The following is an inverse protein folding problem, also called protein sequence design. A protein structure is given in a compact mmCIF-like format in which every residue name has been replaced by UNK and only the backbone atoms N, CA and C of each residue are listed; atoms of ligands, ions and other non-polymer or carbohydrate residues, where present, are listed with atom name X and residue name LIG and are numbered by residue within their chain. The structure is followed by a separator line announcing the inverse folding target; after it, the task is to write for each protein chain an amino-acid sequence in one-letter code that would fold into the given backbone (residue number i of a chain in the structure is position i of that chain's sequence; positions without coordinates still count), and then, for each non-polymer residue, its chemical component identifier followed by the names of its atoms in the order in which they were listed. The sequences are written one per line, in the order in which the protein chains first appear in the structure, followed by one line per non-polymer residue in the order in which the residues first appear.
data_IF_549369648611
#
_entry.id   IF_549369648611
#
_cell.length_a   1.000
_cell.length_b   1.000
_cell.length_c   1.000
_cell.angle_alpha   90.00
_cell.angle_beta   90.00
_cell.angle_gamma   90.00
#
_symmetry.space_group_name_H-M   'P 1'
#
loop_
_entity.id
_entity.type
_entity.pdbx_description
1 polymer ?
#
# COMPACT_ATOMS: atom_id res chain seq x y z
N UNK A 1 2.16 0.71 -56.91
CA UNK A 1 2.73 0.17 -55.84
C UNK A 1 2.21 0.61 -54.84
N UNK A 2 1.11 0.58 -54.31
CA UNK A 2 0.64 1.62 -52.80
C UNK A 2 1.01 0.34 -51.80
N UNK A 3 2.21 1.38 -50.89
CA UNK A 3 2.30 0.97 -49.15
C UNK A 3 0.98 0.86 -48.64
N UNK A 4 0.77 -0.21 -48.94
CA UNK A 4 -0.42 -0.24 -47.30
C UNK A 4 0.02 0.02 -45.81
N UNK A 5 -0.36 0.45 -45.18
CA UNK A 5 -0.41 0.87 -43.82
C UNK A 5 0.46 0.14 -42.79
N UNK A 6 1.07 0.92 -41.87
CA UNK A 6 0.99 0.33 -40.92
C UNK A 6 0.37 -0.34 -40.24
N UNK A 7 1.13 -1.83 -40.09
CA UNK A 7 0.89 -2.73 -38.71
C UNK A 7 1.80 -2.62 -37.46
N UNK A 8 1.87 -1.51 -37.11
CA UNK A 8 2.31 -0.86 -35.63
C UNK A 8 1.71 -1.83 -34.85
N UNK A 9 0.47 -2.30 -34.74
CA UNK A 9 -0.55 -3.01 -33.68
C UNK A 9 -0.48 -4.48 -33.46
N UNK A 10 0.60 -5.18 -33.14
CA UNK A 10 0.31 -6.51 -32.97
C UNK A 10 -1.03 -6.42 -32.19
N UNK A 11 -2.30 -6.96 -32.16
CA UNK A 11 -3.50 -7.15 -31.89
C UNK A 11 -3.11 -8.51 -30.71
N UNK A 12 -2.13 -8.99 -30.92
CA UNK A 12 -2.01 -10.05 -29.89
C UNK A 12 -1.50 -9.30 -28.58
N UNK A 13 -0.96 -8.28 -29.06
CA UNK A 13 -0.29 -8.07 -27.63
C UNK A 13 -1.16 -7.63 -26.64
N UNK A 14 -1.86 -7.14 -26.71
CA UNK A 14 -3.01 -6.20 -25.59
C UNK A 14 -4.26 -7.24 -25.23
N UNK A 15 -4.33 -8.44 -25.98
CA UNK A 15 -5.15 -9.57 -25.53
C UNK A 15 -4.33 -10.29 -24.82
N UNK A 16 -2.61 -10.43 -24.78
CA UNK A 16 -2.16 -11.34 -23.93
C UNK A 16 -1.85 -10.56 -22.56
N UNK A 17 -1.66 -9.59 -22.65
CA UNK A 17 -1.43 -8.48 -21.09
C UNK A 17 -2.91 -8.32 -20.45
N UNK A 18 -4.29 -8.68 -21.07
CA UNK A 18 -5.39 -8.77 -19.98
C UNK A 18 -5.70 -9.87 -19.39
N UNK A 19 -5.06 -10.91 -20.03
CA UNK A 19 -5.03 -12.45 -19.10
C UNK A 19 -4.13 -12.38 -17.83
N UNK A 20 -3.12 -11.25 -17.46
CA UNK A 20 -2.76 -11.36 -16.56
C UNK A 20 -3.10 -10.65 -15.51
N UNK A 21 -4.72 -9.66 -15.54
CA UNK A 21 -5.12 -8.80 -14.90
C UNK A 21 -5.74 -9.27 -14.05
N UNK A 22 -5.62 -9.00 -12.62
CA UNK A 22 -6.68 -8.91 -11.89
C UNK A 22 -8.22 -9.11 -11.72
N UNK A 23 -8.62 -10.31 -11.48
CA UNK A 23 -10.03 -10.08 -11.10
C UNK A 23 -11.16 -10.71 -9.76
N UNK A 24 -12.53 -10.63 -10.05
CA UNK A 24 -13.34 -10.63 -8.74
C UNK A 24 -13.99 -12.04 -9.25
N UNK A 25 -13.24 -13.22 -8.84
CA UNK A 25 -14.41 -14.59 -9.13
C UNK A 25 -15.66 -14.45 -8.55
N UNK A 26 -17.16 -14.99 -9.04
CA UNK A 26 -18.06 -15.03 -8.33
C UNK A 26 -18.28 -16.54 -7.67
N UNK A 27 -17.37 -17.35 -8.05
CA UNK A 27 -17.92 -18.32 -7.74
C UNK A 27 -16.11 -19.36 -7.66
N UNK A 28 -15.81 -20.69 -7.53
CA UNK A 28 -15.15 -21.47 -7.30
C UNK A 28 -14.60 -21.69 -9.28
N UNK A 29 -16.09 -21.83 -9.47
CA UNK A 29 -16.24 -22.60 -11.03
C UNK A 29 -15.46 -21.78 -11.80
N UNK A 30 -14.97 -20.12 -11.91
CA UNK A 30 -14.03 -19.46 -12.73
C UNK A 30 -12.87 -19.28 -12.23
N UNK A 31 -12.29 -20.21 -11.04
CA UNK A 31 -10.96 -20.15 -10.69
C UNK A 31 -9.79 -21.68 -11.62
N UNK A 32 -8.73 -20.90 -12.13
CA UNK A 32 -8.26 -22.55 -12.15
C UNK A 32 -8.21 -23.66 -11.73
N UNK A 33 -7.97 -25.15 -12.14
CA UNK A 33 -8.61 -26.23 -11.63
C UNK A 33 -7.59 -26.31 -10.44
N UNK A 34 -6.33 -26.30 -10.38
CA UNK A 34 -5.28 -26.35 -8.91
C UNK A 34 -6.50 -25.76 -7.85
N UNK A 35 -6.68 -24.13 -8.07
CA UNK A 35 -7.32 -23.28 -7.11
C UNK A 35 -8.83 -23.97 -6.41
N UNK A 36 -9.52 -24.47 -8.03
CA UNK A 36 -10.81 -24.66 -7.11
C UNK A 36 -10.76 -26.51 -5.98
N UNK A 37 -9.93 -27.21 -6.04
CA UNK A 37 -9.79 -27.77 -5.48
C UNK A 37 -9.83 -27.55 -3.83
N UNK A 38 -9.01 -26.17 -3.11
CA UNK A 38 -8.91 -25.82 -2.22
C UNK A 38 -10.54 -25.40 -1.32
N UNK A 39 -11.31 -25.49 -2.12
CA UNK A 39 -12.87 -25.27 -2.04
C UNK A 39 -14.18 -25.87 -2.52
N UNK A 40 -13.54 -27.45 -2.37
CA UNK A 40 -14.41 -28.81 -2.18
C UNK A 40 -14.41 -28.71 -0.92
N UNK A 41 -14.12 -28.71 0.50
CA UNK A 41 -14.51 -28.70 1.53
C UNK A 41 -14.46 -27.15 2.32
N UNK A 42 -13.75 -25.89 2.19
CA UNK A 42 -13.55 -24.78 2.43
C UNK A 42 -15.08 -24.22 1.95
N UNK A 43 -15.71 -22.92 2.38
CA UNK A 43 -16.11 -21.87 1.82
C UNK A 43 -15.76 -21.00 1.13
N UNK A 44 -16.17 -20.75 0.07
CA UNK A 44 -15.83 -19.53 -0.66
C UNK A 44 -15.37 -18.16 -0.15
N UNK A 45 -14.21 -17.52 -0.15
CA UNK A 45 -13.86 -16.49 1.04
C UNK A 45 -14.80 -15.23 0.15
N UNK A 46 -15.03 -14.09 1.13
CA UNK A 46 -15.86 -12.82 0.49
C UNK A 46 -14.72 -12.01 -0.09
N UNK A 47 -15.45 -11.31 -1.04
CA UNK A 47 -14.45 -10.46 -1.76
C UNK A 47 -13.56 -11.07 -2.69
N UNK A 48 -13.56 -11.90 -3.24
CA UNK A 48 -12.28 -12.83 -3.60
C UNK A 48 -11.21 -11.99 -4.78
N UNK A 49 -9.96 -12.14 -5.09
CA UNK A 49 -9.06 -11.48 -5.65
C UNK A 49 -8.42 -12.55 -6.41
N UNK A 50 -8.91 -12.96 -7.70
CA UNK A 50 -7.61 -13.51 -8.03
C UNK A 50 -7.06 -12.54 -9.04
N UNK A 51 -5.40 -13.28 -8.76
CA UNK A 51 -4.34 -12.50 -9.41
C UNK A 51 -3.47 -13.66 -10.37
N UNK A 52 -3.84 -13.53 -11.44
CA UNK A 52 -3.18 -14.93 -12.35
C UNK A 52 -2.02 -14.30 -12.11
N UNK A 53 -1.03 -15.73 -12.22
CA UNK A 53 0.87 -15.85 -12.59
C UNK A 53 1.11 -15.24 -13.60
N UNK A 54 2.28 -14.62 -13.36
CA UNK A 54 3.18 -13.93 -14.80
C UNK A 54 4.52 -14.97 -14.77
N UNK A 55 4.57 -15.89 -15.72
CA UNK A 55 5.76 -16.46 -16.64
C UNK A 55 6.45 -15.22 -17.16
N UNK A 56 7.28 -14.77 -16.83
CA UNK A 56 8.06 -13.32 -17.83
C UNK A 56 8.99 -14.64 -18.99
N UNK A 57 8.77 -14.73 -19.92
CA UNK A 57 9.39 -14.93 -21.39
C UNK A 57 10.72 -14.50 -21.39
N UNK A 58 11.06 -13.78 -20.58
CA UNK A 58 12.81 -13.62 -20.62
C UNK A 58 13.30 -14.62 -19.09
N UNK A 59 14.41 -15.38 -19.22
CA UNK A 59 15.13 -15.76 -18.18
C UNK A 59 15.61 -14.47 -16.74
N UNK A 60 15.65 -13.28 -17.16
CA UNK A 60 15.71 -12.00 -16.34
C UNK A 60 15.11 -12.19 -15.65
N UNK A 61 13.60 -12.22 -15.43
CA UNK A 61 12.63 -11.80 -14.22
C UNK A 61 12.30 -13.04 -13.74
N UNK A 62 12.47 -13.21 -12.41
CA UNK A 62 11.58 -14.08 -11.26
C UNK A 62 9.98 -14.01 -11.52
N UNK A 63 9.76 -15.92 -11.90
CA UNK A 63 8.38 -15.71 -12.44
C UNK A 63 7.32 -14.99 -10.88
N UNK A 64 6.64 -14.09 -11.06
CA UNK A 64 5.08 -14.26 -10.26
C UNK A 64 4.13 -15.48 -9.83
N UNK A 65 4.38 -16.15 -8.56
CA UNK A 65 3.18 -17.17 -8.51
C UNK A 65 1.89 -16.48 -8.91
N UNK A 66 0.39 -17.32 -9.30
CA UNK A 66 -1.02 -17.27 -9.62
C UNK A 66 -1.47 -17.07 -7.87
N UNK A 67 -2.18 -16.26 -7.25
CA UNK A 67 -2.23 -16.10 -6.04
C UNK A 67 -4.09 -15.65 -6.07
N UNK A 68 -4.83 -16.14 -4.99
CA UNK A 68 -5.81 -16.02 -4.93
C UNK A 68 -6.41 -15.13 -3.33
N UNK A 69 -6.73 -14.37 -3.16
CA UNK A 69 -6.83 -13.54 -1.96
C UNK A 69 -8.36 -13.50 -1.57
N UNK A 70 -8.38 -13.61 -0.40
CA UNK A 70 -10.30 -13.05 0.09
C UNK A 70 -10.63 -12.91 1.62
N UNK A 71 -11.24 -12.72 2.27
CA UNK A 71 -11.58 -12.43 3.57
C UNK A 71 -12.94 -13.48 3.69
N UNK A 72 -12.20 -13.52 5.39
CA UNK A 72 -13.63 -14.36 5.52
C UNK A 72 -13.76 -13.75 7.22
N UNK A 73 -14.97 -14.02 7.90
CA UNK A 73 -14.76 -13.21 8.93
C UNK A 73 -14.04 -12.50 9.87
N UNK A 74 -13.17 -13.08 10.23
CA UNK A 74 -11.95 -12.65 11.05
C UNK A 74 -10.35 -12.84 10.76
N UNK A 75 -10.16 -13.13 9.35
CA UNK A 75 -8.59 -13.64 8.86
C UNK A 75 -8.92 -13.23 7.33
N UNK A 76 -7.78 -12.10 6.73
CA UNK A 76 -7.35 -12.67 5.52
C UNK A 76 -6.82 -14.02 5.03
N UNK A 77 -7.16 -14.59 3.94
CA UNK A 77 -6.70 -16.22 3.36
C UNK A 77 -5.65 -15.91 2.43
N UNK A 78 -4.94 -15.88 1.84
CA UNK A 78 -4.18 -16.21 0.78
C UNK A 78 -3.61 -17.38 0.09
N UNK A 79 -4.05 -17.90 -0.48
CA UNK A 79 -4.06 -19.20 -1.99
C UNK A 79 -2.66 -18.78 -2.42
N UNK A 80 -1.13 -19.37 -2.62
CA UNK A 80 -0.30 -19.25 -3.72
C UNK A 80 0.12 -20.27 -4.55
N UNK A 81 -0.07 -20.72 -5.86
CA UNK A 81 0.70 -21.79 -6.70
C UNK A 81 2.74 -21.03 -6.72
N UNK A 82 3.13 -22.23 -5.96
CA UNK A 82 4.14 -22.64 -6.08
C UNK A 82 4.41 -24.39 -5.85
N UNK A 83 5.59 -24.72 -6.71
CA UNK A 83 6.55 -25.91 -7.41
C UNK A 83 4.99 -26.95 -7.86
N UNK A 84 3.87 -26.62 -7.99
CA UNK A 84 3.00 -27.46 -8.77
C UNK A 84 1.89 -27.62 -7.01
N UNK A 85 2.33 -26.88 -6.20
CA UNK A 85 1.48 -27.42 -4.85
C UNK A 85 0.82 -25.76 -4.33
N UNK A 86 -0.74 -25.90 -3.67
CA UNK A 86 -1.19 -24.70 -3.27
C UNK A 86 -0.93 -24.35 -2.22
N UNK A 87 -0.47 -23.34 -1.38
CA UNK A 87 -0.26 -23.06 -0.39
C UNK A 87 -0.86 -21.97 0.06
N UNK A 88 -1.62 -22.13 1.44
CA UNK A 88 -2.40 -21.48 1.99
C UNK A 88 -1.45 -20.73 3.21
N UNK A 89 -1.50 -19.49 3.01
CA UNK A 89 -1.55 -18.33 4.23
C UNK A 89 -2.79 -17.82 5.00
N UNK A 90 -2.38 -17.41 6.45
CA UNK A 90 -4.12 -17.27 6.77
C UNK A 90 -3.40 -16.22 7.84
N UNK A 91 -3.76 -15.17 7.52
CA UNK A 91 -3.17 -13.79 7.89
C UNK A 91 -4.39 -13.23 8.85
N UNK A 92 -4.55 -13.53 10.38
CA UNK A 92 -5.84 -12.90 11.29
C UNK A 92 -5.68 -11.61 11.45
N UNK A 93 -7.30 -10.53 11.45
CA UNK A 93 -7.18 -9.10 11.41
C UNK A 93 -6.42 -8.87 12.77
N UNK A 94 -6.64 -9.23 13.86
CA UNK A 94 -6.15 -8.82 14.96
C UNK A 94 -4.51 -9.00 15.05
N UNK A 95 -4.04 -9.29 13.78
CA UNK A 95 -2.44 -9.70 13.67
C UNK A 95 -1.90 -8.88 12.62
N UNK A 96 -2.50 -7.84 12.45
CA UNK A 96 -1.93 -7.09 11.36
C UNK A 96 -1.42 -6.26 11.56
N UNK A 97 -0.03 -5.82 11.68
CA UNK A 97 0.71 -5.01 12.24
C UNK A 97 0.85 -3.61 11.15
N UNK A 98 0.35 -3.44 9.64
CA UNK A 98 0.58 -2.92 9.18
C UNK A 98 -0.07 -3.45 7.25
N UNK A 99 -0.63 -2.14 6.82
CA UNK A 99 -0.43 -2.49 5.38
C UNK A 99 0.14 -1.72 5.08
N UNK A 100 0.72 -2.09 3.27
CA UNK A 100 1.46 -1.27 2.59
C UNK A 100 1.08 -1.24 0.83
N UNK A 101 0.64 -0.35 0.35
CA UNK A 101 0.29 -0.24 -0.86
C UNK A 101 1.20 0.76 -1.83
N UNK A 102 2.09 0.12 -2.68
CA UNK A 102 2.72 0.98 -3.48
C UNK A 102 2.19 0.98 -5.17
N UNK A 103 2.35 2.53 -5.75
CA UNK A 103 2.08 2.25 -7.13
C UNK A 103 3.51 3.09 -8.06
N UNK A 104 3.85 2.02 -8.98
CA UNK A 104 4.82 2.27 -9.28
C UNK A 104 4.10 2.47 -11.09
N UNK A 105 4.18 3.49 -11.90
CA UNK A 105 3.66 3.17 -13.13
C UNK A 105 2.61 1.92 -13.62
N UNK A 106 2.95 1.14 -14.45
CA UNK A 106 1.79 0.03 -14.64
C UNK A 106 1.54 -1.14 -13.55
N UNK A 107 2.88 -0.82 -12.39
CA UNK A 107 3.18 -1.95 -11.35
C UNK A 107 2.51 -1.42 -9.85
N UNK A 108 1.44 -1.92 -9.29
CA UNK A 108 1.15 -2.04 -8.27
C UNK A 108 1.14 -3.29 -7.68
N UNK A 109 1.42 -2.99 -5.67
CA UNK A 109 1.47 -3.69 -5.03
C UNK A 109 0.77 -3.82 -3.88
N UNK A 110 0.26 -4.29 -3.08
CA UNK A 110 -0.06 -4.51 -1.41
C UNK A 110 0.63 -5.67 -0.47
N UNK A 111 1.41 -5.17 -0.17
CA UNK A 111 2.47 -5.84 1.63
C UNK A 111 0.76 -5.81 2.48
N UNK A 112 0.67 -7.24 2.86
CA UNK A 112 -0.23 -7.19 4.38
C UNK A 112 0.89 -7.97 5.68
N UNK A 113 1.24 -7.17 6.04
CA UNK A 113 2.56 -7.42 7.41
C UNK A 113 1.85 -7.80 8.71
N UNK A 114 1.61 -9.14 8.99
CA UNK A 114 1.16 -9.77 10.56
C UNK A 114 2.82 -10.05 11.34
N UNK A 115 1.93 -10.37 12.72
CA UNK A 115 2.87 -11.05 13.42
C UNK A 115 4.44 -12.05 12.71
N UNK A 116 3.43 -12.92 12.16
CA UNK A 116 4.17 -14.00 12.11
C UNK A 116 4.42 -14.35 10.00
N UNK A 117 3.83 -13.64 9.56
CA UNK A 117 4.03 -14.16 8.17
C UNK A 117 3.89 -12.26 7.34
N UNK A 118 4.31 -12.31 5.88
CA UNK A 118 4.01 -11.00 5.38
C UNK A 118 3.79 -11.34 4.13
N UNK A 119 2.03 -10.93 3.17
CA UNK A 119 1.74 -11.26 1.68
C UNK A 119 2.00 -9.94 0.86
N UNK A 120 2.67 -10.21 -0.30
CA UNK A 120 2.47 -9.38 -1.00
C UNK A 120 1.36 -10.10 -2.30
N UNK A 121 0.44 -8.77 -2.74
CA UNK A 121 -0.33 -9.27 -4.06
C UNK A 121 0.01 -8.41 -4.83
N UNK A 122 0.58 -8.24 -5.69
CA UNK A 122 1.25 -7.74 -7.34
C UNK A 122 0.33 -7.70 -7.90
N UNK A 123 -0.14 -6.37 -8.97
CA UNK A 123 -0.92 -6.90 -9.87
C UNK A 123 -0.47 -5.34 -10.80
N UNK A 124 -1.10 -5.33 -11.52
CA UNK A 124 -0.78 -4.02 -12.64
C UNK A 124 -2.09 -3.21 -12.52
N UNK A 125 -1.79 -1.52 -12.26
CA UNK A 125 -2.07 -0.51 -11.95
C UNK A 125 -3.47 -0.38 -12.18
N UNK A 126 -3.71 -0.61 -13.71
CA UNK A 126 -5.10 -0.66 -14.17
C UNK A 126 -6.22 -1.03 -13.49
N UNK A 127 -5.54 -2.29 -12.32
CA UNK A 127 -6.30 -3.11 -11.44
C UNK A 127 -6.99 -2.54 -10.18
N UNK A 128 -6.63 -1.10 -9.73
CA UNK A 128 -6.10 -0.33 -8.76
C UNK A 128 -7.98 -0.41 -8.07
N UNK A 129 -8.88 -0.45 -9.14
CA UNK A 129 -10.28 -0.06 -8.72
C UNK A 129 -10.99 -1.57 -8.17
N UNK A 130 -10.51 -2.36 -8.35
CA UNK A 130 -10.65 -3.81 -8.03
C UNK A 130 -10.17 -4.13 -6.52
N UNK A 131 -8.85 -3.33 -6.50
CA UNK A 131 -7.84 -3.55 -5.05
C UNK A 131 -8.43 -2.62 -3.93
N UNK A 132 -9.20 -1.20 -4.67
CA UNK A 132 -9.75 -0.22 -3.39
C UNK A 132 -10.63 -0.76 -2.55
N UNK A 133 -11.37 -1.55 -2.86
CA UNK A 133 -12.31 -2.24 -2.00
C UNK A 133 -12.11 -3.03 -1.40
N UNK A 134 -10.98 -3.46 -1.37
CA UNK A 134 -10.18 -4.67 -1.15
C UNK A 134 -9.53 -3.89 -0.09
N UNK A 135 -8.53 -3.06 0.14
CA UNK A 135 -7.97 -2.23 1.04
C UNK A 135 -8.46 -2.11 2.24
N UNK A 136 -9.52 -1.25 1.69
CA UNK A 136 -10.62 -0.77 2.25
C UNK A 136 -11.33 -1.37 3.92
N UNK A 137 -11.69 -2.80 2.86
CA UNK A 137 -12.31 -3.82 4.01
C UNK A 137 -11.04 -4.06 4.98
N UNK A 138 -9.54 -4.33 4.66
CA UNK A 138 -8.36 -4.96 5.34
C UNK A 138 -8.09 -3.48 6.40
N UNK A 139 -8.09 -2.14 6.18
CA UNK A 139 -8.14 -1.02 6.68
C UNK A 139 -9.72 -1.02 8.31
N UNK A 140 -10.54 -1.37 7.60
CA UNK A 140 -11.67 -1.83 8.17
C UNK A 140 -11.80 -2.32 9.47
N UNK A 141 -11.62 -3.56 9.10
CA UNK A 141 -11.27 -5.16 9.94
C UNK A 141 -10.00 -4.92 10.76
N UNK A 142 -9.34 -3.92 10.98
CA UNK A 142 -7.88 -3.66 11.55
C UNK A 142 -8.51 -2.79 12.32
N UNK A 143 -9.19 -1.77 12.43
CA UNK A 143 -9.40 -0.63 13.14
C UNK A 143 -10.31 -0.83 14.13
N UNK A 144 -9.73 0.22 15.77
CA UNK A 144 -10.97 -0.44 16.47
C UNK A 144 -12.60 0.16 16.29
N UNK A 145 -13.12 -0.48 16.71
CA UNK A 145 -14.79 -0.38 16.27
C UNK A 145 -15.44 1.11 17.05
N UNK A 146 -15.49 2.24 16.61
CA UNK A 146 -15.62 3.65 17.29
C UNK A 146 -17.07 4.45 16.55
N UNK A 147 -17.44 5.11 16.88
CA UNK A 147 -18.65 5.78 16.78
C UNK A 147 -18.19 6.46 15.69
N UNK A 148 -18.91 6.97 14.37
CA UNK A 148 -19.03 8.08 13.72
C UNK A 148 -19.67 9.21 13.96
N UNK A 149 -18.48 10.78 14.22
CA UNK A 149 -19.03 11.92 14.43
C UNK A 149 -18.47 12.41 12.91
N UNK A 150 -19.45 13.32 12.25
CA UNK A 150 -19.40 13.87 11.22
C UNK A 150 -18.59 15.18 11.14
N UNK A 151 -18.54 15.41 12.33
CA UNK A 151 -18.05 17.58 12.61
C UNK A 151 -16.40 17.23 12.51
N UNK A 152 -15.73 15.96 13.13
CA UNK A 152 -14.25 15.85 13.71
C UNK A 152 -13.61 15.72 11.67
N UNK A 153 -14.45 15.08 10.83
CA UNK A 153 -14.21 15.20 9.13
C UNK A 153 -13.07 16.50 8.61
N UNK A 154 -14.37 17.70 8.74
CA UNK A 154 -14.25 18.52 8.30
C UNK A 154 -12.26 19.50 8.75
N UNK A 155 -12.06 19.53 10.27
CA UNK A 155 -10.99 19.97 10.56
C UNK A 155 -9.87 19.11 9.84
N UNK A 156 -9.52 17.59 10.11
CA UNK A 156 -8.92 17.15 9.49
C UNK A 156 -8.73 17.43 8.00
N UNK A 157 -9.78 18.03 7.06
CA UNK A 157 -9.75 18.02 5.65
C UNK A 157 -9.06 19.83 6.17
N UNK A 158 -8.92 20.20 6.70
CA UNK A 158 -8.22 21.93 6.68
C UNK A 158 -6.99 21.80 6.79
N UNK A 159 -6.80 20.59 7.43
CA UNK A 159 -5.17 20.09 8.07
C UNK A 159 -4.71 20.20 6.79
N UNK A 160 -5.34 19.08 6.25
CA UNK A 160 -4.61 18.92 4.51
C UNK A 160 -4.41 19.62 3.83
N UNK A 161 -5.55 20.94 3.72
CA UNK A 161 -5.54 22.09 2.51
C UNK A 161 -4.53 22.77 2.76
N UNK A 162 -3.71 22.94 4.30
CA UNK A 162 -2.74 23.59 4.52
C UNK A 162 -1.18 23.56 3.84
N UNK A 163 -1.07 21.81 3.36
CA UNK A 163 -0.47 21.19 2.52
C UNK A 163 -0.43 21.51 1.13
N UNK A 164 -1.72 22.00 0.65
CA UNK A 164 -2.08 22.26 -0.53
C UNK A 164 -1.20 22.79 -1.48
N UNK A 165 -1.05 24.16 -0.43
CA UNK A 165 -0.34 25.58 -0.77
C UNK A 165 1.68 24.70 -1.02
N UNK A 166 2.20 23.62 -0.33
CA UNK A 166 3.07 23.73 -0.32
C UNK A 166 3.80 22.06 -1.37
N UNK A 167 2.49 21.10 -1.65
CA UNK A 167 2.79 20.12 -2.26
C UNK A 167 1.67 19.40 -2.77
N UNK A 168 0.36 20.12 -3.84
CA UNK A 168 -0.19 19.83 -4.48
C UNK A 168 -0.57 17.42 -4.62
N UNK A 169 0.19 17.08 -5.05
CA UNK A 169 0.25 15.57 -4.93
C UNK A 169 0.16 14.73 -3.60
N UNK A 170 0.29 15.39 -2.47
CA UNK A 170 0.68 14.86 -1.56
C UNK A 170 -0.60 15.22 -0.88
N UNK A 171 -1.08 16.07 -0.72
CA UNK A 171 -2.22 17.32 -0.41
C UNK A 171 -3.25 15.79 -0.87
N UNK A 172 -3.88 15.48 -2.37
CA UNK A 172 -4.65 15.12 -2.99
C UNK A 172 -4.54 13.60 -2.42
N UNK A 173 -3.17 12.87 -2.27
CA UNK A 173 -3.06 11.66 -1.76
C UNK A 173 -3.37 11.31 -0.38
N UNK A 174 -3.46 12.29 0.84
CA UNK A 174 -3.78 12.45 1.90
C UNK A 174 -5.68 12.43 2.06
N UNK A 175 -6.20 13.46 1.29
CA UNK A 175 -7.65 13.18 0.74
C UNK A 175 -8.34 11.68 0.37
N UNK A 176 -7.31 11.72 -0.43
CA UNK A 176 -7.90 9.95 -1.03
C UNK A 176 -8.16 9.13 -0.22
N UNK A 177 -6.94 9.00 0.94
CA UNK A 177 -6.61 8.09 1.75
C UNK A 177 -7.81 7.93 2.90
N UNK A 178 -7.90 9.19 3.87
CA UNK A 178 -8.69 9.54 4.53
C UNK A 178 -10.11 8.70 4.09
N UNK A 179 -11.00 7.99 5.08
CA UNK A 179 -12.01 7.69 5.41
C UNK A 179 -13.03 8.24 6.05
N UNK A 180 -14.29 8.37 5.11
CA UNK A 180 -15.47 8.70 5.90
C UNK A 180 -15.52 9.04 7.40
N UNK A 181 -15.39 9.62 8.26
CA UNK A 181 -15.09 9.70 9.50
C UNK A 181 -14.19 9.30 10.53
N UNK A 182 -13.32 9.37 9.62
CA UNK A 182 -11.65 9.14 10.59
C UNK A 182 -11.66 10.61 10.80
N UNK A 183 -11.45 10.66 12.14
CA UNK A 183 -10.66 11.88 13.13
C UNK A 183 -9.45 12.39 12.59
N UNK A 184 -9.01 13.29 11.88
CA UNK A 184 -7.73 13.56 11.83
C UNK A 184 -7.39 14.35 13.34
N UNK A 185 -5.82 13.65 13.62
CA UNK A 185 -5.55 14.48 15.36
C UNK A 185 -4.19 15.34 14.60
N UNK A 186 -3.43 14.83 13.73
CA UNK A 186 -2.48 15.20 13.63
C UNK A 186 -1.79 14.99 11.89
N UNK A 187 -1.39 16.31 11.55
CA UNK A 187 -0.80 15.90 10.09
C UNK A 187 0.52 16.80 9.77
N UNK A 188 2.00 15.92 9.81
CA UNK A 188 3.03 16.31 9.41
C UNK A 188 3.93 16.41 7.99
N UNK A 189 4.01 17.66 7.43
CA UNK A 189 4.36 17.08 6.32
C UNK A 189 5.78 17.62 6.20
N UNK A 190 7.18 16.59 5.45
CA UNK A 190 7.85 17.33 4.78
C UNK A 190 8.26 17.33 3.45
N UNK A 191 8.99 18.28 3.03
CA UNK A 191 9.61 18.47 2.03
C UNK A 191 10.76 17.66 1.44
N UNK A 192 11.55 17.65 0.30
CA UNK A 192 12.60 17.17 0.01
C UNK A 192 14.04 17.95 0.16
N UNK A 193 14.87 17.19 1.09
CA UNK A 193 15.73 18.12 1.59
C UNK A 193 17.30 17.92 0.70
N UNK A 194 17.65 18.95 0.10
CA UNK A 194 19.27 18.27 -0.78
C UNK A 194 19.98 19.25 0.25
N UNK A 195 21.56 18.70 0.10
CA UNK A 195 22.62 19.59 0.43
C UNK A 195 23.05 19.43 -0.81
N UNK A 196 23.06 20.66 -1.45
CA UNK A 196 24.30 20.87 -2.77
C UNK A 196 23.29 19.95 -4.00
N UNK A 197 24.19 18.83 -4.42
CA UNK A 197 23.31 17.52 -5.73
C UNK A 197 22.89 16.86 -4.66
N UNK A 198 23.16 16.64 -3.86
CA UNK A 198 22.69 15.31 -2.46
C UNK A 198 21.14 15.50 -2.17
N UNK A 199 20.38 14.48 -2.12
CA UNK A 199 19.08 14.85 -1.62
C UNK A 199 19.43 13.53 -0.67
N UNK A 200 19.32 14.43 0.85
CA UNK A 200 19.29 13.77 2.23
C UNK A 200 17.94 13.21 2.72
N UNK A 201 17.04 14.36 2.44
CA UNK A 201 15.62 13.83 2.67
C UNK A 201 14.49 13.57 2.08
N UNK A 202 13.47 12.37 1.74
CA UNK A 202 12.45 12.42 0.65
C UNK A 202 11.41 12.91 1.45
N UNK A 203 10.19 13.74 0.44
CA UNK A 203 8.90 14.13 0.91
C UNK A 203 8.38 12.88 1.25
N UNK A 204 7.51 13.47 2.43
CA UNK A 204 6.48 12.53 2.83
C UNK A 204 5.74 13.17 3.56
N UNK A 205 4.30 12.43 3.95
CA UNK A 205 3.50 12.89 4.65
C UNK A 205 2.76 12.07 5.18
N UNK A 206 2.73 12.72 7.18
CA UNK A 206 2.14 11.28 7.70
C UNK A 206 0.76 12.36 7.99
N UNK A 207 0.02 11.48 8.38
CA UNK A 207 -1.43 12.03 9.16
C UNK A 207 -1.88 10.49 9.99
N UNK A 208 -2.14 11.14 11.50
CA UNK A 208 -2.53 10.13 12.07
C UNK A 208 -4.06 10.55 12.16
N UNK A 209 -4.91 9.67 12.22
CA UNK A 209 -6.10 9.94 12.73
C UNK A 209 -6.30 9.24 13.99
N UNK A 210 -8.32 8.87 14.45
CA UNK A 210 -8.25 8.15 15.58
C UNK A 210 -7.97 6.92 15.65
N UNK A 211 -7.95 6.11 14.00
CA UNK A 211 -8.22 4.73 14.45
C UNK A 211 -6.60 3.97 13.24
N UNK A 212 -5.81 5.18 12.68
CA UNK A 212 -4.52 4.33 12.12
C UNK A 212 -3.55 5.89 12.16
N UNK A 213 -2.46 5.75 11.81
CA UNK A 213 -1.17 6.43 10.81
C UNK A 213 -0.93 6.19 9.71
N UNK A 214 -1.59 7.37 8.85
CA UNK A 214 -1.68 7.03 6.83
C UNK A 214 0.07 7.29 6.69
N UNK A 215 1.10 7.03 6.05
CA UNK A 215 2.51 7.57 5.98
C UNK A 215 2.73 7.24 3.89
N UNK A 216 2.47 8.75 3.64
CA UNK A 216 2.84 8.56 2.33
C UNK A 216 3.59 8.55 1.99
N UNK A 217 5.16 8.25 0.58
CA UNK A 217 6.38 8.85 0.45
C UNK A 217 6.40 8.43 -1.00
N UNK A 218 6.95 8.95 -1.48
CA UNK A 218 7.98 8.69 -2.65
C UNK A 218 8.41 7.59 -2.59
N UNK A 219 8.55 6.68 -3.48
CA UNK A 219 9.40 5.39 -3.89
C UNK A 219 11.02 5.49 -4.13
N UNK A 220 11.55 4.57 -2.56
CA UNK A 220 13.07 5.20 -2.98
C UNK A 220 13.73 4.84 -4.39
N UNK A 221 13.45 3.58 -4.94
CA UNK A 221 14.10 3.11 -6.25
C UNK A 221 14.00 4.00 -7.65
N UNK A 222 13.29 5.43 -7.59
CA UNK A 222 13.62 6.06 -8.46
C UNK A 222 14.87 6.65 -8.29
N UNK A 223 15.78 6.98 -7.74
CA UNK A 223 16.93 7.89 -7.31
C UNK A 223 17.58 8.14 -8.22
N UNK A 224 17.58 7.59 -9.45
CA UNK A 224 18.58 7.69 -10.67
C UNK A 224 18.15 8.12 -11.89
N UNK A 225 16.71 8.54 -12.18
CA UNK A 225 15.93 9.07 -12.68
C UNK A 225 16.45 10.72 -12.97
N UNK A 226 16.44 11.36 -14.07
CA UNK A 226 16.02 12.96 -13.57
C UNK A 226 14.40 13.63 -14.62
N UNK A 227 13.31 12.52 -14.34
CA UNK A 227 12.18 12.79 -14.52
C UNK A 227 11.62 12.50 -13.27
N UNK A 228 10.39 13.21 -12.47
CA UNK A 228 10.10 12.58 -11.32
C UNK A 228 9.43 11.74 -10.61
N UNK A 229 9.12 11.70 -9.46
CA UNK A 229 9.01 10.54 -9.34
C UNK A 229 7.24 9.59 -9.55
N UNK A 230 7.26 9.24 -10.74
CA UNK A 230 5.58 8.36 -10.76
C UNK A 230 5.54 7.62 -9.98
N UNK A 231 4.93 7.51 -9.07
CA UNK A 231 4.18 6.77 -8.00
C UNK A 231 4.27 7.22 -6.71
N UNK A 232 3.72 6.64 -5.77
CA UNK A 232 3.64 6.80 -4.01
C UNK A 232 3.25 5.66 -3.52
N UNK A 233 3.90 5.43 -2.21
CA UNK A 233 3.84 4.08 -1.28
C UNK A 233 2.83 5.09 -0.19
N UNK A 234 2.18 4.13 0.12
CA UNK A 234 0.96 4.44 1.50
C UNK A 234 1.18 3.14 2.22
N UNK A 235 1.75 3.86 3.28
CA UNK A 235 1.57 2.46 4.74
C UNK A 235 0.60 3.12 5.75
N UNK A 236 -0.25 2.10 6.01
CA UNK A 236 -0.96 2.03 6.88
C UNK A 236 -1.07 1.42 8.16
N UNK A 237 -1.33 2.14 9.26
CA UNK A 237 -0.50 1.68 10.84
C UNK A 237 -1.70 1.90 11.50
N UNK A 238 -2.15 0.46 11.39
CA UNK A 238 -3.53 0.29 12.79
C UNK A 238 -3.01 1.49 13.78
N UNK A 239 -4.03 2.42 14.31
CA UNK A 239 -2.76 3.07 15.96
C UNK A 239 -3.04 1.92 17.31
N UNK A 240 -3.75 1.11 17.07
CA UNK A 240 -3.70 -0.16 18.32
C UNK A 240 -2.79 -0.94 18.16
N UNK A 241 -2.13 -0.71 17.00
CA UNK A 241 -0.51 -1.43 16.94
C UNK A 241 0.81 -0.59 16.84
N UNK A 242 0.26 0.64 17.23
CA UNK A 242 1.46 1.84 17.47
C UNK A 242 1.81 2.13 19.44
N UNK A 243 3.07 1.51 19.29
CA UNK A 243 3.34 1.30 20.89
C UNK A 243 4.05 3.02 21.50
N UNK A 244 4.94 3.49 19.99
CA UNK A 244 5.82 4.86 20.79
C UNK A 244 5.84 5.56 19.20
N UNK A 245 6.02 6.52 19.20
CA UNK A 245 6.78 7.25 17.91
C UNK A 245 7.84 8.18 19.11
N UNK A 246 8.81 7.75 17.93
CA UNK A 246 9.82 8.68 18.94
C UNK A 246 10.64 9.70 17.71
N UNK A 247 11.43 10.28 18.39
CA UNK A 247 12.53 10.96 17.36
C UNK A 247 13.59 10.70 17.68
N UNK A 248 14.34 10.34 16.66
CA UNK A 248 15.89 9.79 16.94
C UNK A 248 16.73 10.82 15.99
N UNK A 249 17.92 11.08 16.60
CA UNK A 249 19.03 11.66 16.24
C UNK A 249 20.11 11.08 15.17
N UNK A 250 20.22 11.50 13.88
CA UNK A 250 21.14 10.30 13.29
C UNK A 250 22.11 11.35 13.41
N UNK A 251 23.35 10.98 13.56
CA UNK A 251 24.40 12.07 13.78
C UNK A 251 25.23 11.97 12.37
N UNK A 252 24.82 10.90 11.40
CA UNK A 252 25.83 10.99 10.28
C UNK A 252 25.39 11.97 9.21
N UNK A 253 24.26 12.35 9.43
CA UNK A 253 23.13 12.55 8.21
C UNK A 253 23.00 14.57 8.24
N UNK A 254 23.01 15.03 9.53
CA UNK A 254 22.42 16.45 9.78
C UNK A 254 20.71 16.26 9.57
N UNK A 255 20.30 15.05 10.31
CA UNK A 255 19.06 14.52 9.84
C UNK A 255 18.54 13.85 11.34
N UNK A 256 17.63 14.14 11.14
CA UNK A 256 16.69 13.26 12.89
C UNK A 256 16.06 11.90 12.09
N UNK A 257 15.77 10.87 12.76
CA UNK A 257 14.80 10.03 12.14
C UNK A 257 13.64 9.89 13.20
N UNK A 258 12.05 10.08 12.23
CA UNK A 258 11.19 9.42 12.93
C UNK A 258 11.06 8.01 12.91
N UNK A 259 10.81 7.42 13.54
CA UNK A 259 10.69 6.19 14.56
C UNK A 259 9.14 5.77 14.88
N UNK A 260 8.51 5.29 14.00
CA UNK A 260 7.05 4.62 14.23
C UNK A 260 7.34 3.04 15.06
N UNK A 261 7.25 2.65 16.18
CA UNK A 261 7.25 1.48 17.22
C UNK A 261 6.02 1.38 16.78
N UNK A 262 6.27 -0.25 16.23
CA UNK A 262 4.92 -1.32 16.07
C UNK A 262 5.21 -2.22 16.67
N UNK A 263 4.04 -2.96 17.49
CA UNK A 263 4.08 -3.94 18.23
C UNK A 263 4.70 -5.14 17.44
N UNK A 264 5.77 -5.76 18.38
CA UNK A 264 6.52 -6.97 18.07
C UNK A 264 7.06 -6.83 16.30
N UNK A 265 7.48 -5.46 15.92
CA UNK A 265 8.22 -5.54 14.52
C UNK A 265 9.36 -4.44 15.07
N UNK A 266 10.54 -4.11 14.00
CA UNK A 266 11.28 -3.58 14.08
C UNK A 266 10.39 -1.95 13.82
N UNK A 267 10.96 -1.25 14.29
CA UNK A 267 10.54 0.64 14.20
C UNK A 267 10.33 0.66 12.19
N UNK A 268 9.04 1.24 12.07
CA UNK A 268 9.27 2.18 10.37
C UNK A 268 9.77 3.50 10.85
N UNK A 269 11.23 3.62 10.14
CA UNK A 269 12.18 4.91 10.61
C UNK A 269 12.34 5.84 8.94
N UNK A 270 11.88 6.75 9.51
CA UNK A 270 11.69 7.84 8.28
C UNK A 270 12.40 9.09 8.32
N UNK A 271 13.84 9.19 7.49
CA UNK A 271 14.53 10.06 7.73
C UNK A 271 13.90 11.46 7.62
N UNK A 272 13.91 12.43 8.53
CA UNK A 272 13.88 13.61 8.52
C UNK A 272 14.19 14.71 9.36
N UNK A 273 14.06 15.88 9.06
CA UNK A 273 14.50 17.22 9.32
C UNK A 273 13.98 17.38 11.07
N UNK A 274 15.77 17.45 11.90
CA UNK A 274 15.99 18.06 12.91
C UNK A 274 14.98 19.33 13.52
N UNK A 275 14.60 20.25 12.13
CA UNK A 275 14.01 21.65 12.99
C UNK A 275 12.47 21.50 12.40
N UNK A 276 11.91 20.06 11.72
CA UNK A 276 10.61 20.16 11.34
C UNK A 276 9.87 19.99 12.71
N UNK A 277 9.56 20.86 13.40
CA UNK A 277 8.47 21.18 14.43
C UNK A 277 6.90 20.42 14.59
N UNK A 278 6.38 20.47 13.10
CA UNK A 278 5.51 19.26 13.08
C UNK A 278 5.92 17.86 13.36
N UNK A 279 6.71 17.38 12.96
CA UNK A 279 7.28 15.94 13.52
C UNK A 279 7.70 15.59 14.78
N UNK A 280 8.37 16.77 15.50
CA UNK A 280 8.09 17.05 16.79
C UNK A 280 7.39 16.71 17.83
N UNK A 281 5.79 17.96 16.96
CA UNK A 281 4.89 17.51 17.57
C UNK A 281 3.76 16.07 17.58
N UNK A 282 4.07 15.32 16.44
CA UNK A 282 3.99 14.41 16.15
C UNK A 282 4.43 12.96 17.38
N UNK A 283 5.57 13.21 17.73
CA UNK A 283 6.18 12.36 18.09
C UNK A 283 5.50 12.44 19.65
N UNK A 284 5.38 13.57 20.10
CA UNK A 284 4.84 13.94 21.60
C UNK A 284 3.59 13.66 21.64
N UNK A 285 3.09 13.17 20.74
CA UNK A 285 1.38 12.52 20.66
C UNK A 285 0.98 11.11 21.51
N UNK A 286 2.27 10.17 21.67
CA UNK A 286 2.42 9.15 22.01
C UNK A 286 3.41 8.49 22.84
#
# INVERSE_FOLDING_TARGET
MTSSESDWFSKTSSVQTMKAWARRPESPSELPAMFQKAFLDEPFPLDPVFLPGETSGSERFVAIPARLAGFYADHLAVWEESGGALQKTVVPFSKIRWTQRGVMLLSSWLDVVSEVSSVRLSFASVNEELMDPFLARLREASAPSGQQEKSVWESGRQALDRIGDLHFKFMSYGRRLLRPGDRVLEVAYQQSRKLGWRKIATPFLVVLTDKELLLIRDPERLRRGRHGSYGAVFTFVPRTQITAITWGERPRRHAGSLEIFVAGGPPLILDADLNNGEMAALAGRF
#
